data_IF_996854528479
#
_entry.id   IF_996854528479
#
_cell.length_a   1.000
_cell.length_b   1.000
_cell.length_c   1.000
_cell.angle_alpha   90.00
_cell.angle_beta   90.00
_cell.angle_gamma   90.00
#
_symmetry.space_group_name_H-M   'P 1'
#
loop_
_entity.id
_entity.type
_entity.pdbx_description
1 polymer ?
#
# COMPACT_ATOMS: atom_id res chain seq x y z
N UNK A 1 -69.86 -13.70 4.03
CA UNK A 1 -69.36 -12.99 5.60
C UNK A 1 -67.52 -13.52 5.40
N UNK A 2 -67.20 -12.00 4.86
CA UNK A 2 -65.71 -11.76 4.82
C UNK A 2 -64.67 -11.08 6.45
N UNK A 3 -64.68 -12.18 7.15
CA UNK A 3 -64.10 -11.14 8.48
C UNK A 3 -62.56 -11.25 7.95
N UNK A 4 -62.13 -10.16 7.55
CA UNK A 4 -60.38 -9.74 7.73
C UNK A 4 -59.96 -9.38 9.16
N UNK A 5 -59.19 -10.55 9.51
CA UNK A 5 -58.38 -10.19 10.91
C UNK A 5 -56.95 -8.85 10.97
N UNK A 6 -57.62 -8.20 11.35
CA UNK A 6 -56.62 -7.07 11.25
C UNK A 6 -55.97 -7.60 12.59
N UNK A 7 -54.57 -8.19 12.41
CA UNK A 7 -53.34 -8.28 13.57
C UNK A 7 -52.75 -7.04 13.45
N UNK A 8 -52.85 -6.49 14.75
CA UNK A 8 -52.08 -4.79 14.86
C UNK A 8 -51.19 -5.86 15.58
N UNK A 9 -49.83 -6.27 15.36
CA UNK A 9 -48.74 -6.50 16.22
C UNK A 9 -47.67 -5.33 16.59
N UNK A 10 -48.03 -4.57 17.48
CA UNK A 10 -47.27 -3.57 18.11
C UNK A 10 -45.98 -3.99 18.99
N UNK A 11 -45.40 -4.54 18.28
CA UNK A 11 -44.03 -5.41 18.41
C UNK A 11 -43.10 -4.14 17.82
N UNK A 12 -42.41 -3.23 18.49
CA UNK A 12 -41.45 -2.58 18.07
C UNK A 12 -40.50 -3.14 17.17
N UNK A 13 -40.35 -4.15 16.53
CA UNK A 13 -39.48 -4.69 15.76
C UNK A 13 -38.82 -3.39 15.31
N UNK A 14 -37.96 -3.03 15.65
CA UNK A 14 -36.82 -1.96 14.23
C UNK A 14 -36.03 -3.13 13.07
N UNK A 15 -36.85 -3.15 12.26
CA UNK A 15 -35.88 -4.09 10.80
C UNK A 15 -34.56 -2.83 10.95
N UNK A 16 -33.56 -3.32 11.41
CA UNK A 16 -32.41 -3.33 11.18
C UNK A 16 -32.14 -3.71 9.88
N UNK A 17 -31.68 -2.56 8.77
CA UNK A 17 -31.51 -2.41 7.25
C UNK A 17 -30.28 -3.59 7.65
N UNK A 18 -29.75 -4.95 7.55
CA UNK A 18 -29.10 -5.36 6.96
C UNK A 18 -28.44 -5.23 5.91
N UNK A 19 -28.57 -4.20 5.56
CA UNK A 19 -27.31 -3.70 4.93
C UNK A 19 -26.26 -2.73 5.47
N UNK A 20 -26.29 -2.58 7.06
CA UNK A 20 -25.31 -1.97 7.76
C UNK A 20 -24.01 -3.01 8.20
N UNK A 21 -24.68 -4.41 8.00
CA UNK A 21 -24.16 -5.01 9.02
C UNK A 21 -22.73 -5.56 8.34
N UNK A 22 -23.03 -5.60 7.28
CA UNK A 22 -21.81 -6.29 6.21
C UNK A 22 -20.60 -5.34 6.13
N UNK A 23 -19.62 -4.61 6.77
CA UNK A 23 -18.53 -4.07 6.82
C UNK A 23 -18.19 -5.32 5.98
N UNK A 24 -17.33 -5.15 4.85
CA UNK A 24 -17.17 -5.65 3.93
C UNK A 24 -15.21 -5.65 4.94
N UNK A 25 -14.52 -6.55 5.10
CA UNK A 25 -13.40 -6.64 5.52
C UNK A 25 -12.25 -6.03 4.45
N UNK A 26 -12.27 -4.61 4.10
CA UNK A 26 -11.46 -4.35 2.83
C UNK A 26 -10.06 -4.24 3.67
N UNK A 27 -8.94 -4.71 2.76
CA UNK A 27 -7.43 -4.49 3.53
C UNK A 27 -6.90 -3.27 2.45
N UNK A 28 -6.57 -2.98 4.02
CA UNK A 28 -6.02 -1.30 4.36
C UNK A 28 -4.44 -1.35 4.24
N UNK A 29 -3.79 -0.03 3.68
CA UNK A 29 -2.39 -0.21 4.55
C UNK A 29 -1.91 1.35 4.45
N UNK A 30 -1.03 1.81 5.65
CA UNK A 30 -0.68 3.24 5.84
C UNK A 30 0.97 2.98 5.51
N UNK A 31 1.26 3.91 4.87
CA UNK A 31 2.83 4.29 5.24
C UNK A 31 2.74 5.88 5.86
N UNK A 32 3.65 5.82 7.07
CA UNK A 32 4.00 6.37 7.58
C UNK A 32 6.10 6.95 7.03
N UNK A 33 6.16 8.25 6.45
CA UNK A 33 6.84 8.85 5.97
C UNK A 33 7.96 9.32 6.70
N UNK A 34 9.15 9.82 7.14
CA UNK A 34 9.48 10.72 7.68
C UNK A 34 11.21 10.93 6.74
N UNK A 35 11.10 12.56 6.28
CA UNK A 35 12.32 12.78 5.69
C UNK A 35 13.20 13.63 6.46
N UNK A 36 14.89 12.76 6.30
CA UNK A 36 15.58 13.93 6.75
C UNK A 36 16.59 13.83 6.37
N UNK A 37 17.15 15.13 6.64
CA UNK A 37 18.78 15.85 5.90
C UNK A 37 19.66 14.77 6.15
N UNK A 38 20.71 15.06 5.42
CA UNK A 38 22.05 14.55 5.64
C UNK A 38 22.64 14.96 7.35
N UNK A 39 22.18 16.15 7.73
CA UNK A 39 22.71 15.94 9.45
C UNK A 39 21.80 15.23 10.03
N UNK A 40 20.29 14.77 9.44
CA UNK A 40 19.50 13.93 10.86
C UNK A 40 18.71 14.63 11.06
N UNK A 41 18.43 15.83 10.69
CA UNK A 41 17.41 16.75 10.63
C UNK A 41 15.92 16.81 10.14
N UNK A 42 14.75 16.67 10.38
CA UNK A 42 13.34 16.45 10.12
C UNK A 42 13.17 17.56 8.69
N UNK A 43 13.19 16.78 8.00
CA UNK A 43 12.90 18.16 6.40
C UNK A 43 10.80 18.44 6.40
N UNK A 44 10.61 17.11 6.71
CA UNK A 44 9.02 16.47 6.45
C UNK A 44 8.45 15.12 7.13
N UNK A 45 7.40 15.34 7.58
CA UNK A 45 6.62 14.00 7.85
C UNK A 45 5.60 13.97 6.68
N UNK A 46 5.10 12.63 6.60
CA UNK A 46 3.26 12.58 5.89
C UNK A 46 3.13 10.84 6.24
N UNK A 47 1.92 10.99 5.53
CA UNK A 47 1.18 9.43 5.82
C UNK A 47 1.09 9.28 4.02
N UNK A 48 0.66 7.91 3.93
CA UNK A 48 0.16 7.32 2.49
C UNK A 48 -1.11 6.52 3.34
N UNK A 49 -2.42 6.37 2.71
CA UNK A 49 -3.24 5.57 2.36
C UNK A 49 -3.04 5.04 1.15
N UNK A 50 -2.58 3.73 1.15
CA UNK A 50 -2.16 2.82 -0.33
C UNK A 50 -4.16 2.30 -0.74
N UNK A 51 -4.07 2.37 -1.71
CA UNK A 51 -4.66 1.34 -2.83
C UNK A 51 -4.45 -0.30 -2.30
N UNK A 52 -5.25 -1.14 -2.14
CA UNK A 52 -4.33 -2.44 -2.87
C UNK A 52 -5.35 -2.90 -4.04
N UNK A 53 -4.62 -3.63 -4.73
CA UNK A 53 -4.20 -4.14 -6.37
C UNK A 53 -5.46 -5.02 -6.03
N UNK A 54 -5.75 -5.11 -7.04
CA UNK A 54 -6.86 -6.40 -7.39
C UNK A 54 -6.39 -7.64 -7.26
N UNK A 55 -4.86 -7.49 -7.89
CA UNK A 55 -3.73 -8.73 -8.01
C UNK A 55 -3.22 -8.59 -6.39
N UNK A 56 -3.20 -7.95 -5.66
CA UNK A 56 -2.59 -7.84 -4.37
C UNK A 56 -3.65 -8.57 -3.51
N UNK A 57 -5.01 -8.26 -4.06
CA UNK A 57 -6.21 -9.24 -2.98
C UNK A 57 -6.17 -10.43 -3.40
N UNK A 58 -5.70 -10.73 -4.66
CA UNK A 58 -6.15 -12.43 -5.00
C UNK A 58 -4.75 -12.58 -4.59
N UNK A 59 -3.57 -12.64 -4.48
CA UNK A 59 -2.35 -12.82 -4.43
C UNK A 59 -2.47 -12.82 -2.59
N UNK A 60 -3.13 -12.30 -1.65
CA UNK A 60 -3.40 -12.08 -0.21
C UNK A 60 -4.33 -13.46 -0.10
N UNK A 61 -5.58 -13.76 -0.74
CA UNK A 61 -6.66 -14.79 -1.01
C UNK A 61 -5.40 -16.21 -1.14
N UNK A 62 -5.40 -16.26 -2.40
CA UNK A 62 -4.10 -17.49 -2.87
C UNK A 62 -3.54 -17.69 -1.89
N UNK A 63 -2.13 -17.17 -1.33
CA UNK A 63 -1.24 -17.48 0.18
C UNK A 63 -2.25 -17.80 1.00
N UNK A 64 -3.52 -17.18 1.25
CA UNK A 64 -4.21 -17.78 3.25
C UNK A 64 -5.38 -19.17 2.55
N UNK A 65 -5.49 -18.94 1.30
CA UNK A 65 -6.65 -20.12 1.22
C UNK A 65 -6.30 -21.22 0.39
N UNK A 66 -4.81 -21.24 -0.47
CA UNK A 66 -4.30 -21.91 -1.23
C UNK A 66 -4.16 -23.57 -0.90
N UNK A 67 -3.70 -23.51 0.70
CA UNK A 67 -3.42 -24.47 1.59
C UNK A 67 -1.80 -25.07 1.11
N UNK A 68 -1.70 -24.69 -0.07
CA UNK A 68 0.06 -25.52 -0.44
C UNK A 68 0.66 -24.85 -1.56
N UNK A 69 2.16 -24.40 -1.72
CA UNK A 69 2.66 -24.07 -2.32
C UNK A 69 3.24 -22.78 -3.17
N UNK A 70 2.11 -21.63 -2.71
CA UNK A 70 2.59 -19.82 -2.55
C UNK A 70 3.91 -19.73 -2.30
N UNK A 71 4.79 -19.62 -2.91
CA UNK A 71 6.52 -18.65 -2.61
C UNK A 71 6.31 -17.30 -2.80
N UNK A 72 5.43 -16.65 -1.43
CA UNK A 72 5.93 -15.44 -1.33
C UNK A 72 7.10 -14.45 -1.68
N UNK A 73 7.76 -14.01 -2.38
CA UNK A 73 9.07 -13.79 -2.51
C UNK A 73 9.31 -11.90 -2.42
N UNK A 74 9.40 -12.07 -1.38
CA UNK A 74 9.34 -10.31 -0.71
C UNK A 74 8.48 -10.05 0.22
N UNK A 75 8.09 -9.15 0.42
CA UNK A 75 7.77 -7.74 -0.20
C UNK A 75 8.86 -7.26 -0.36
N UNK A 76 8.95 -6.38 -1.43
CA UNK A 76 9.91 -5.21 -1.80
C UNK A 76 9.18 -3.92 -1.96
N UNK A 77 9.52 -2.72 -1.17
CA UNK A 77 9.14 -1.68 -1.25
C UNK A 77 9.90 -0.16 -2.12
N UNK A 78 9.17 0.22 -2.73
CA UNK A 78 9.77 0.73 -3.77
C UNK A 78 9.15 2.48 -3.44
N UNK A 79 9.36 3.60 -3.90
CA UNK A 79 9.07 4.82 -4.67
C UNK A 79 8.83 5.17 -5.45
N UNK A 80 7.28 6.25 -5.52
CA UNK A 80 7.11 6.30 -6.33
C UNK A 80 7.14 7.56 -6.79
N UNK A 81 7.73 8.01 -8.67
CA UNK A 81 8.36 9.56 -8.38
C UNK A 81 7.30 10.08 -9.04
N UNK A 82 7.49 11.82 -9.28
CA UNK A 82 6.89 12.45 -9.55
C UNK A 82 6.60 12.98 -11.60
N UNK A 83 7.36 12.11 -12.05
CA UNK A 83 7.81 11.94 -13.32
C UNK A 83 6.92 11.31 -13.76
N UNK A 84 5.88 11.97 -14.91
CA UNK A 84 4.87 11.12 -15.62
C UNK A 84 3.87 10.78 -14.95
N UNK A 85 3.47 11.62 -13.46
CA UNK A 85 2.57 10.98 -13.00
C UNK A 85 0.97 11.65 -13.61
N UNK A 86 0.00 10.58 -13.25
CA UNK A 86 -1.18 11.16 -13.23
C UNK A 86 -1.99 10.15 -11.96
N UNK A 87 -1.75 8.97 -11.62
CA UNK A 87 -2.49 8.69 -10.84
C UNK A 87 -2.67 7.00 -10.66
N UNK A 88 -2.44 6.79 -9.36
CA UNK A 88 -3.01 4.79 -9.08
C UNK A 88 -4.38 4.29 -9.28
N UNK A 89 -3.98 3.03 -9.55
CA UNK A 89 -5.35 2.79 -10.39
C UNK A 89 -5.02 1.40 -9.35
N UNK A 90 -6.42 0.30 -9.22
CA UNK A 90 -6.74 -0.38 -8.53
C UNK A 90 -6.72 -1.68 -9.70
N UNK A 91 -5.97 -1.32 -10.65
CA UNK A 91 -6.16 -2.51 -12.12
C UNK A 91 -4.35 -2.39 -12.29
N UNK A 92 -3.40 -1.52 -12.01
CA UNK A 92 -2.39 -1.82 -11.95
C UNK A 92 -1.36 -2.45 -11.77
N UNK A 93 -0.75 -3.35 -12.56
CA UNK A 93 -0.13 -4.10 -11.90
C UNK A 93 1.88 -3.71 -12.13
N UNK A 94 3.04 -4.06 -12.19
CA UNK A 94 4.06 -4.08 -12.46
C UNK A 94 4.68 -4.17 -13.60
N UNK A 95 4.12 -4.55 -14.38
CA UNK A 95 4.34 -4.68 -15.63
C UNK A 95 3.37 -3.33 -16.46
N UNK A 96 2.73 -2.69 -15.96
CA UNK A 96 1.78 -2.05 -16.75
C UNK A 96 1.11 -1.13 -15.67
N UNK A 97 1.50 0.00 -15.53
CA UNK A 97 0.93 1.14 -14.40
C UNK A 97 1.62 2.85 -15.27
N UNK A 98 0.13 2.26 -16.38
CA UNK A 98 0.76 3.79 -17.14
C UNK A 98 0.72 5.34 -16.28
N UNK A 99 0.17 5.49 -15.17
CA UNK A 99 -0.21 6.51 -14.44
C UNK A 99 0.80 6.75 -13.57
N UNK A 100 1.87 6.26 -13.55
CA UNK A 100 3.29 6.03 -12.75
C UNK A 100 3.91 5.91 -12.67
N UNK A 101 5.42 6.11 -12.24
CA UNK A 101 6.47 5.68 -12.82
C UNK A 101 6.97 5.44 -11.14
N UNK A 102 8.33 4.57 -11.16
CA UNK A 102 9.11 4.01 -10.44
C UNK A 102 10.06 5.17 -10.05
N UNK A 103 10.46 5.57 -9.11
CA UNK A 103 11.54 6.80 -8.57
C UNK A 103 12.68 5.77 -8.69
N UNK A 104 14.22 5.63 -8.46
CA UNK A 104 15.34 5.49 -8.81
C UNK A 104 15.95 5.35 -9.42
N UNK A 105 16.77 4.55 -10.74
CA UNK A 105 17.77 4.83 -11.82
C UNK A 105 17.52 5.96 -13.28
N UNK A 106 16.12 5.57 -13.79
CA UNK A 106 15.69 6.18 -14.45
C UNK A 106 14.86 7.65 -14.70
N UNK A 107 13.65 7.72 -12.99
CA UNK A 107 13.18 8.41 -12.80
C UNK A 107 13.87 8.82 -11.31
N UNK A 108 13.54 10.54 -11.64
CA UNK A 108 14.03 11.06 -10.11
C UNK A 108 13.10 11.04 -9.07
N UNK A 109 13.44 10.86 -7.88
CA UNK A 109 14.68 11.16 -7.76
C UNK A 109 15.58 9.49 -7.35
N UNK A 110 16.98 9.59 -7.20
CA UNK A 110 17.13 8.61 -7.77
C UNK A 110 17.59 8.04 -5.60
N UNK A 111 17.86 6.77 -5.99
CA UNK A 111 18.19 5.65 -4.75
C UNK A 111 18.73 4.37 -5.72
N UNK A 112 19.27 3.70 -4.96
CA UNK A 112 20.01 2.48 -5.40
C UNK A 112 19.14 1.40 -5.77
N UNK A 113 18.24 0.90 -4.87
CA UNK A 113 17.32 -0.42 -4.58
C UNK A 113 16.20 -0.66 -3.75
N UNK A 114 14.98 -1.34 -3.90
CA UNK A 114 13.92 -1.15 -3.38
C UNK A 114 14.66 -2.07 -2.16
N UNK A 115 13.65 -1.71 -1.03
CA UNK A 115 13.94 -2.45 0.74
C UNK A 115 13.04 -3.64 0.42
N UNK A 116 13.60 -4.32 1.10
CA UNK A 116 13.24 -5.59 2.04
C UNK A 116 12.48 -5.10 3.21
N UNK A 117 11.18 -5.83 3.25
CA UNK A 117 10.38 -5.31 4.39
C UNK A 117 10.37 -6.55 4.87
N UNK A 118 10.64 -6.54 6.30
CA UNK A 118 10.91 -7.59 7.67
C UNK A 118 9.27 -7.61 8.07
N UNK A 119 8.49 -8.17 9.16
CA UNK A 119 7.51 -8.34 9.59
C UNK A 119 7.46 -8.65 10.91
N UNK A 120 6.74 -7.80 11.97
CA UNK A 120 6.45 -8.40 13.80
C UNK A 120 5.31 -9.21 13.14
N UNK A 121 4.79 -10.24 13.82
CA UNK A 121 3.60 -11.17 14.36
C UNK A 121 2.55 -10.41 14.25
N UNK A 122 1.38 -10.56 13.36
CA UNK A 122 0.05 -9.65 12.86
C UNK A 122 -0.20 -10.00 14.64
N UNK A 123 -1.35 -8.80 15.29
CA UNK A 123 -2.05 -8.97 16.31
C UNK A 123 -3.11 -7.82 16.06
N UNK A 124 -4.04 -7.81 16.35
CA UNK A 124 -5.55 -7.13 16.27
C UNK A 124 -5.97 -7.26 14.94
N UNK A 125 -5.44 -7.59 13.39
CA UNK A 125 -6.09 -7.61 12.73
C UNK A 125 -4.90 -6.98 12.22
N UNK A 126 -3.49 -6.37 12.54
CA UNK A 126 -3.00 -5.69 11.67
C UNK A 126 -1.51 -6.20 11.68
N UNK A 127 -0.57 -5.91 10.42
CA UNK A 127 0.94 -6.12 10.72
C UNK A 127 1.32 -4.99 9.95
N UNK A 128 2.69 -5.35 11.14
CA UNK A 128 3.28 -3.96 10.74
C UNK A 128 4.85 -4.14 10.27
N UNK A 129 5.83 -3.38 9.69
CA UNK A 129 6.96 -3.22 9.70
C UNK A 129 7.89 -3.58 10.98
N UNK A 130 8.65 -4.91 10.92
CA UNK A 130 9.49 -4.28 12.25
C UNK A 130 10.70 -3.31 12.48
N UNK A 131 10.62 -2.89 11.73
CA UNK A 131 11.55 -1.75 11.66
C UNK A 131 11.52 -0.92 9.95
N UNK A 132 11.73 1.09 10.59
CA UNK A 132 11.50 1.42 9.40
C UNK A 132 12.81 1.33 8.29
N UNK A 133 12.21 1.04 7.01
CA UNK A 133 12.92 0.97 6.45
C UNK A 133 13.82 2.59 5.54
N UNK A 134 14.69 2.50 5.39
CA UNK A 134 15.69 3.44 5.07
C UNK A 134 16.11 3.63 3.54
N UNK A 135 15.67 4.88 2.76
CA UNK A 135 16.27 4.88 1.52
C UNK A 135 16.95 5.97 1.39
N UNK A 136 18.14 5.94 1.16
CA UNK A 136 19.28 7.00 0.95
C UNK A 136 19.05 7.53 -0.44
N UNK A 137 18.55 8.41 -0.44
CA UNK A 137 18.88 9.74 -2.08
C UNK A 137 20.13 9.48 -2.83
N UNK A 138 19.85 8.95 -4.09
CA UNK A 138 21.17 9.06 -4.31
C UNK A 138 21.30 10.65 -5.62
N UNK A 139 19.78 10.86 -5.69
CA UNK A 139 19.74 12.65 -6.24
C UNK A 139 18.65 13.09 -6.42
N UNK A 140 17.94 14.43 -6.01
CA UNK A 140 17.27 14.80 -6.29
C UNK A 140 16.07 14.71 -6.90
N UNK A 141 15.07 15.36 -6.15
CA UNK A 141 13.81 14.97 -7.12
C UNK A 141 12.33 15.34 -6.20
N UNK A 142 11.60 14.81 -6.79
CA UNK A 142 10.32 14.53 -6.10
C UNK A 142 9.50 13.41 -5.93
N UNK A 143 9.24 12.96 -4.88
CA UNK A 143 8.67 11.85 -4.28
C UNK A 143 7.32 12.18 -4.18
N UNK A 144 6.21 11.04 -4.96
CA UNK A 144 4.88 11.29 -4.60
C UNK A 144 4.23 10.08 -3.50
N UNK A 145 4.55 9.01 -3.31
CA UNK A 145 4.42 8.12 -2.71
C UNK A 145 4.89 6.74 -2.51
N UNK A 146 4.84 5.95 -2.32
CA UNK A 146 5.47 4.29 -2.13
C UNK A 146 4.75 3.65 -2.78
N UNK A 147 5.10 2.00 -2.73
CA UNK A 147 4.43 0.92 -3.78
C UNK A 147 4.87 -0.30 -2.57
N UNK A 148 4.54 -1.57 -2.72
CA UNK A 148 4.77 -2.77 -2.45
C UNK A 148 4.26 -4.04 -3.68
N UNK A 149 5.66 -4.84 -3.93
CA UNK A 149 5.55 -5.73 -4.56
C UNK A 149 5.95 -6.79 -4.13
N UNK A 150 5.37 -8.08 -4.52
CA UNK A 150 5.23 -9.47 -4.02
C UNK A 150 5.74 -10.35 -4.94
N UNK A 151 5.78 -11.68 -4.49
CA UNK A 151 5.55 -13.49 -5.29
C UNK A 151 6.35 -13.35 -6.48
N UNK A 152 6.32 -14.61 -7.36
CA UNK A 152 7.20 -14.86 -7.85
C UNK A 152 8.01 -13.59 -9.22
N UNK A 153 8.96 -13.59 -9.48
CA UNK A 153 10.02 -12.42 -9.96
C UNK A 153 9.80 -11.32 -8.99
N UNK A 154 9.29 -11.01 -8.23
CA UNK A 154 9.63 -9.52 -7.54
C UNK A 154 10.78 -9.83 -7.15
N UNK A 155 11.73 -8.67 -6.78
CA UNK A 155 13.08 -8.90 -6.81
C UNK A 155 13.50 -7.22 -6.29
N UNK A 156 14.41 -6.84 -5.66
CA UNK A 156 15.32 -5.69 -5.07
C UNK A 156 15.45 -4.49 -6.18
N UNK A 157 15.55 -4.84 -7.08
CA UNK A 157 16.12 -3.95 -8.54
C UNK A 157 15.19 -3.08 -8.84
N UNK A 158 15.72 -1.90 -8.83
CA UNK A 158 14.79 -0.67 -9.40
C UNK A 158 14.63 -0.67 -11.26
N UNK A 159 13.35 -0.22 -11.15
CA UNK A 159 12.59 -0.28 -12.49
C UNK A 159 12.54 -1.69 -13.41
N UNK A 160 12.64 -2.99 -12.50
CA UNK A 160 12.28 -4.07 -12.83
C UNK A 160 10.68 -4.20 -12.66
N UNK A 161 10.16 -4.88 -13.84
CA UNK A 161 8.40 -5.16 -13.54
C UNK A 161 8.13 -6.47 -13.47
N UNK A 162 8.46 -7.45 -12.88
CA UNK A 162 8.32 -8.74 -12.72
C UNK A 162 7.85 -8.63 -11.16
N UNK A 163 6.91 -9.50 -10.78
CA UNK A 163 6.37 -9.81 -9.43
C UNK A 163 4.97 -9.37 -9.77
N UNK A 164 4.45 -9.11 -8.21
CA UNK A 164 2.95 -8.69 -8.30
C UNK A 164 2.50 -7.51 -7.39
N UNK A 165 2.30 -6.41 -8.33
CA UNK A 165 2.40 -4.88 -7.78
C UNK A 165 0.94 -5.53 -6.20
N UNK A 166 1.53 -5.07 -5.10
CA UNK A 166 0.52 -5.38 -3.96
C UNK A 166 0.13 -4.49 -3.94
N UNK A 167 0.54 -3.44 -3.61
CA UNK A 167 -0.33 -2.04 -3.27
C UNK A 167 0.81 -0.54 -3.79
N UNK A 168 -0.48 0.47 -4.11
CA UNK A 168 0.77 1.80 -4.51
C UNK A 168 -0.50 2.87 -4.23
N UNK A 169 -0.03 3.91 -3.31
CA UNK A 169 -0.31 4.91 -2.42
C UNK A 169 0.56 6.26 -2.80
N UNK A 170 -0.36 7.30 -2.37
CA UNK A 170 0.77 8.74 -2.50
C UNK A 170 0.19 9.70 -1.43
N UNK A 171 1.43 10.47 -1.08
CA UNK A 171 1.25 11.29 0.10
C UNK A 171 0.09 12.03 -0.13
N UNK A 172 -0.80 12.09 1.17
CA UNK A 172 -1.73 12.61 1.49
C UNK A 172 -1.81 14.17 1.77
N UNK A 173 -0.79 14.70 1.92
CA UNK A 173 0.30 16.34 2.10
C UNK A 173 0.59 16.85 0.68
N UNK A 174 0.04 16.03 -0.41
CA UNK A 174 0.93 16.07 -1.73
C UNK A 174 2.47 15.94 -2.38
N UNK A 175 2.85 16.66 -2.93
CA UNK A 175 4.30 16.10 -3.80
C UNK A 175 5.35 16.57 -2.96
N UNK A 176 6.07 15.52 -2.61
CA UNK A 176 7.26 15.46 -1.62
C UNK A 176 9.43 15.89 -1.94
N UNK A 177 9.64 16.50 -1.94
CA UNK A 177 10.89 17.31 -2.40
C UNK A 177 11.83 16.72 -1.74
N UNK A 178 12.88 16.01 -2.46
CA UNK A 178 14.22 15.37 -1.78
C UNK A 178 15.06 16.21 -1.81
N UNK A 179 16.11 16.31 -1.30
CA UNK A 179 17.54 16.65 -1.69
C UNK A 179 18.86 14.98 -1.82
N UNK A 180 19.64 14.88 -2.71
CA UNK A 180 20.95 14.50 -2.74
C UNK A 180 21.12 13.93 -1.36
N UNK A 181 21.23 13.07 -0.77
CA UNK A 181 21.90 12.66 0.52
C UNK A 181 20.89 12.53 1.54
N UNK A 182 19.67 12.92 1.33
CA UNK A 182 18.17 12.95 2.23
C UNK A 182 17.65 11.40 2.32
N UNK A 183 17.52 10.92 3.61
CA UNK A 183 17.02 9.48 4.29
C UNK A 183 15.49 9.75 3.88
N UNK A 184 14.73 9.03 3.35
CA UNK A 184 13.00 8.31 4.26
C UNK A 184 13.32 7.20 4.73
N UNK A 185 12.80 7.19 5.75
CA UNK A 185 12.11 6.30 7.28
C UNK A 185 10.82 6.03 6.82
N UNK A 186 10.57 5.28 5.95
CA UNK A 186 9.48 4.60 6.42
C UNK A 186 9.10 2.95 6.64
N UNK A 187 7.66 3.54 7.73
CA UNK A 187 7.15 2.29 8.05
C UNK A 187 5.70 2.09 7.89
N UNK A 188 5.13 1.01 7.38
CA UNK A 188 4.12 0.75 7.15
C UNK A 188 3.46 -0.58 7.72
N UNK A 189 2.03 -0.25 7.83
CA UNK A 189 1.16 -1.02 8.71
C UNK A 189 0.39 -1.84 8.11
N UNK A 190 -0.22 -2.80 7.44
CA UNK A 190 -1.23 -3.88 7.08
C UNK A 190 -2.20 -3.89 7.79
N UNK A 191 -3.87 -3.85 7.93
CA UNK A 191 -4.95 -3.83 8.32
C UNK A 191 -6.07 -4.61 7.95
N UNK A 192 -7.10 -5.62 8.11
CA UNK A 192 -8.11 -5.85 8.07
C UNK A 192 -9.26 -5.86 8.29
#
# INVERSE_FOLDING_TARGET
MNEKANAKCACGCSLVKHTDLIKKAEAHGRFNVVCKDKDGKIKWQDTIDNVVTTLGKNLALDTFLAGSGYTVTGPYMGLISSVSWSAVAAADTMGSHAGWTEAGITNAPTYTTRKTCAWDAAATGAKALSAALVFTMTGAGTVKGCFLVYGTGAVTTVDNTDGTLYSAGVFTGGDKVVADTDTLNVTYTASL
#
